data_IF_965118596899
#
_entry.id   IF_965118596899
#
_cell.length_a   1.000
_cell.length_b   1.000
_cell.length_c   1.000
_cell.angle_alpha   90.00
_cell.angle_beta   90.00
_cell.angle_gamma   90.00
#
_symmetry.space_group_name_H-M   'P 1'
#
loop_
_entity.id
_entity.type
_entity.pdbx_description
1 polymer ?
#
# COMPACT_ATOMS: atom_id res chain seq x y z
N UNK A 1 -8.70 12.04 -5.23
CA UNK A 1 -10.01 11.58 -5.30
C UNK A 1 -9.68 10.05 -5.52
N UNK A 2 -9.77 9.29 -6.63
CA UNK A 2 -9.69 8.20 -7.42
C UNK A 2 -9.13 7.24 -6.25
N UNK A 3 -8.32 7.64 -5.74
CA UNK A 3 -7.48 6.84 -4.51
C UNK A 3 -8.23 5.71 -3.56
N UNK A 4 -9.53 6.95 -2.87
CA UNK A 4 -10.17 6.54 -2.29
C UNK A 4 -11.45 5.41 -2.42
N UNK A 5 -11.45 5.40 -3.93
CA UNK A 5 -12.33 4.51 -4.33
C UNK A 5 -11.39 2.72 -4.12
N UNK A 6 -10.02 2.68 -3.90
CA UNK A 6 -9.69 1.55 -3.59
C UNK A 6 -9.96 0.81 -2.58
N UNK A 7 -10.55 0.89 -1.61
CA UNK A 7 -11.17 0.17 -0.28
C UNK A 7 -12.26 0.10 -0.39
N UNK A 8 -13.59 0.60 -1.30
CA UNK A 8 -14.80 0.16 -1.57
C UNK A 8 -14.85 -1.46 -2.69
N UNK A 9 -13.65 -0.79 -3.87
CA UNK A 9 -13.25 -1.90 -4.68
C UNK A 9 -12.83 -3.12 -4.30
N UNK A 10 -11.88 -2.91 -3.38
CA UNK A 10 -10.80 -4.35 -2.50
C UNK A 10 -12.30 -5.19 -1.69
N UNK A 11 -13.03 -4.40 -1.20
CA UNK A 11 -14.07 -4.82 -0.62
C UNK A 11 -15.13 -5.62 -1.06
N UNK A 12 -15.66 -4.96 -2.51
CA UNK A 12 -16.55 -5.44 -3.65
C UNK A 12 -15.60 -6.77 -4.30
N UNK A 13 -14.54 -6.45 -4.22
CA UNK A 13 -13.31 -7.93 -4.81
C UNK A 13 -13.56 -8.75 -3.77
N UNK A 14 -13.49 -9.06 -2.62
CA UNK A 14 -13.37 -9.72 -1.59
C UNK A 14 -14.57 -10.65 -1.67
N UNK A 15 -15.70 -9.17 -0.94
CA UNK A 15 -17.08 -10.26 -0.52
C UNK A 15 -17.83 -10.92 -2.38
N UNK A 16 -17.30 -10.46 -3.63
CA UNK A 16 -17.97 -10.59 -4.73
C UNK A 16 -17.41 -11.46 -5.58
N UNK A 17 -16.17 -11.70 -5.81
CA UNK A 17 -15.23 -12.27 -6.83
C UNK A 17 -14.16 -13.78 -5.91
N UNK A 18 -14.00 -13.27 -4.93
CA UNK A 18 -13.58 -14.28 -4.39
C UNK A 18 -14.53 -14.98 -2.86
N UNK A 19 -15.65 -14.76 -2.78
CA UNK A 19 -16.81 -15.32 -2.31
C UNK A 19 -16.19 -15.56 -0.64
N UNK A 20 -14.96 -15.14 -0.20
CA UNK A 20 -15.03 -15.33 1.16
C UNK A 20 -14.46 -13.75 1.42
N UNK A 21 -15.61 -13.17 2.45
CA UNK A 21 -15.43 -12.11 3.54
C UNK A 21 -14.20 -11.82 4.05
N UNK A 22 -13.34 -10.89 4.07
CA UNK A 22 -11.93 -10.19 4.60
C UNK A 22 -11.97 -10.93 5.76
N UNK A 23 -11.03 -11.59 6.35
CA UNK A 23 -11.35 -12.28 7.66
C UNK A 23 -10.21 -11.11 8.20
N UNK A 24 -10.11 -11.27 10.28
CA UNK A 24 -10.04 -10.32 10.51
C UNK A 24 -8.52 -9.57 10.36
N UNK A 25 -7.47 -10.16 9.91
CA UNK A 25 -6.20 -9.74 9.93
C UNK A 25 -6.27 -8.61 8.03
N UNK A 26 -7.05 -9.41 7.00
CA UNK A 26 -7.35 -8.50 6.04
C UNK A 26 -8.44 -7.14 6.27
N UNK A 27 -9.19 -7.52 7.20
CA UNK A 27 -10.17 -6.39 7.78
C UNK A 27 -9.21 -5.02 8.10
N UNK A 28 -8.26 -5.53 8.90
CA UNK A 28 -6.81 -4.70 9.64
C UNK A 28 -6.16 -4.29 8.46
N UNK A 29 -5.68 -4.81 7.56
CA UNK A 29 -4.90 -4.28 6.70
C UNK A 29 -5.42 -2.95 5.40
N UNK A 30 -6.89 -3.37 5.33
CA UNK A 30 -7.94 -2.23 4.69
C UNK A 30 -7.78 -1.19 5.00
N UNK A 31 -8.67 -1.77 7.02
CA UNK A 31 -8.30 -0.18 7.81
C UNK A 31 -7.03 0.65 7.68
N UNK A 32 -6.11 -0.19 7.69
CA UNK A 32 -4.52 0.88 7.68
C UNK A 32 -4.46 1.50 6.77
N UNK A 33 -4.25 0.90 5.78
CA UNK A 33 -4.52 1.17 4.34
C UNK A 33 -5.47 2.69 4.07
N UNK A 34 -6.74 2.61 4.26
CA UNK A 34 -7.76 3.49 4.33
C UNK A 34 -7.33 4.67 5.10
N UNK A 35 -6.59 4.75 6.05
CA UNK A 35 -6.39 5.54 6.75
C UNK A 35 -5.13 6.27 6.50
N UNK A 36 -3.87 5.51 5.72
CA UNK A 36 -2.68 6.24 5.02
C UNK A 36 -3.22 6.60 3.95
N UNK A 37 -4.04 6.36 3.08
CA UNK A 37 -4.66 6.96 1.91
C UNK A 37 -5.41 8.06 2.38
N UNK A 38 -6.05 8.30 3.15
CA UNK A 38 -6.82 9.58 3.91
C UNK A 38 -5.68 10.66 4.38
N UNK A 39 -4.81 10.15 4.98
CA UNK A 39 -3.74 11.06 5.35
C UNK A 39 -3.12 11.47 4.22
N UNK A 40 -2.85 11.02 3.32
CA UNK A 40 -1.72 11.17 1.64
C UNK A 40 -2.71 12.28 1.31
N UNK A 41 -4.09 11.77 1.30
CA UNK A 41 -4.38 13.04 0.41
C UNK A 41 -5.43 14.11 1.07
N UNK A 42 -4.93 13.97 2.52
CA UNK A 42 -4.99 15.45 3.32
C UNK A 42 -3.69 16.59 3.40
N UNK A 43 -2.52 15.57 3.08
CA UNK A 43 -1.31 16.35 3.34
C UNK A 43 -1.00 16.26 1.97
N UNK A 44 -0.44 18.16 1.81
CA UNK A 44 0.10 18.67 0.42
C UNK A 44 1.26 17.53 0.15
N UNK A 45 1.32 17.04 -1.22
CA UNK A 45 2.07 16.16 -2.06
C UNK A 45 2.46 14.56 -0.71
N UNK A 46 1.96 14.75 -0.07
CA UNK A 46 1.56 13.52 1.00
C UNK A 46 1.88 12.17 0.19
N UNK A 47 1.66 11.79 -1.25
CA UNK A 47 1.74 11.05 -1.87
C UNK A 47 2.78 10.61 -2.34
N UNK A 48 3.48 11.84 -2.34
CA UNK A 48 5.21 12.16 -2.62
C UNK A 48 6.17 12.31 -1.55
N UNK A 49 5.39 12.36 -0.66
CA UNK A 49 6.23 11.73 1.01
C UNK A 49 7.05 10.79 0.50
N UNK A 50 8.61 10.90 1.36
CA UNK A 50 9.23 9.45 0.94
C UNK A 50 8.88 8.71 2.12
N UNK A 51 8.61 9.36 3.54
CA UNK A 51 8.06 8.50 4.62
C UNK A 51 7.30 7.97 3.94
N UNK A 52 6.16 8.46 3.14
CA UNK A 52 4.62 7.57 3.27
C UNK A 52 4.97 6.15 1.82
N UNK A 53 5.67 7.03 1.18
CA UNK A 53 5.97 5.84 0.03
C UNK A 53 6.51 4.87 1.14
N UNK A 54 7.39 4.91 1.79
CA UNK A 54 8.25 3.84 2.52
C UNK A 54 7.62 3.02 2.76
N UNK A 55 6.76 3.46 4.28
CA UNK A 55 5.90 2.93 5.35
C UNK A 55 4.67 2.33 4.29
N UNK A 56 3.90 2.59 3.43
CA UNK A 56 2.81 1.98 2.79
C UNK A 56 3.58 1.27 1.94
N UNK A 57 4.53 1.22 1.22
CA UNK A 57 5.03 0.37 0.33
C UNK A 57 5.53 -0.73 1.17
N UNK A 58 6.27 -0.72 2.30
CA UNK A 58 6.50 -2.28 3.17
C UNK A 58 5.28 -2.54 3.79
N UNK A 59 4.60 -1.86 4.42
CA UNK A 59 2.92 -2.50 4.56
C UNK A 59 2.37 -3.41 3.61
N UNK A 60 2.17 -2.54 2.06
CA UNK A 60 1.63 -3.51 0.99
C UNK A 60 2.43 -4.38 0.50
N UNK A 61 4.13 -4.86 0.96
CA UNK A 61 4.74 -5.94 0.63
C UNK A 61 4.95 -7.08 1.53
N UNK A 62 4.82 -6.48 3.00
CA UNK A 62 4.62 -7.65 3.97
C UNK A 62 3.67 -8.21 3.93
N UNK A 63 2.10 -7.68 3.95
CA UNK A 63 0.93 -7.92 3.82
C UNK A 63 0.64 -8.88 2.66
N UNK A 64 1.12 -8.65 1.66
CA UNK A 64 0.66 -9.08 0.45
C UNK A 64 1.96 -10.55 -0.02
N UNK A 65 3.00 -10.54 0.72
CA UNK A 65 3.87 -11.88 0.69
C UNK A 65 2.81 -12.68 1.95
N UNK A 66 2.24 -12.46 2.84
CA UNK A 66 1.97 -13.01 3.82
C UNK A 66 0.75 -13.57 3.66
N UNK A 67 -0.42 -13.00 2.39
CA UNK A 67 -1.48 -13.25 1.73
C UNK A 67 -1.13 -14.10 0.58
N UNK A 68 0.23 -13.99 0.09
CA UNK A 68 0.83 -14.96 -1.28
C UNK A 68 1.26 -16.85 -0.37
N UNK A 69 1.69 -16.31 0.68
CA UNK A 69 1.82 -17.48 1.58
C UNK A 69 0.78 -18.47 1.93
N UNK A 70 -0.37 -17.65 1.97
CA UNK A 70 -1.63 -18.15 3.19
C UNK A 70 -2.52 -19.26 1.76
N UNK A 71 -2.87 -17.99 0.86
CA UNK A 71 -3.51 -18.02 -0.24
C UNK A 71 -3.37 -18.61 -2.07
N UNK A 72 -2.15 -18.33 -1.96
CA UNK A 72 -1.22 -18.83 -3.32
C UNK A 72 -1.83 -18.10 -4.49
N UNK A 73 -2.55 -16.65 -3.60
CA UNK A 73 -2.69 -15.83 -4.68
C UNK A 73 -1.80 -14.99 -5.92
N UNK A 74 -1.96 -15.05 -7.24
CA UNK A 74 -1.26 -14.36 -8.25
C UNK A 74 -1.14 -12.65 -7.31
N UNK A 75 -3.14 -12.28 -7.52
CA UNK A 75 -2.63 -10.75 -7.16
C UNK A 75 -1.93 -10.19 -6.07
N UNK A 76 -1.91 -11.63 -5.13
CA UNK A 76 -1.20 -11.15 -3.86
C UNK A 76 0.29 -10.94 -4.09
N UNK A 77 0.84 -12.06 -4.99
CA UNK A 77 2.40 -11.44 -5.95
C UNK A 77 2.78 -10.20 -6.81
N UNK A 78 1.59 -9.93 -7.26
CA UNK A 78 1.77 -8.67 -8.54
C UNK A 78 1.70 -7.59 -7.13
N UNK A 79 1.02 -7.48 -5.81
CA UNK A 79 0.61 -6.56 -5.15
C UNK A 79 1.84 -6.54 -4.56
N UNK A 80 2.63 -7.59 -3.92
CA UNK A 80 4.18 -7.61 -3.30
C UNK A 80 5.24 -6.42 -4.47
N UNK A 81 5.06 -7.27 -5.75
CA UNK A 81 6.02 -6.24 -6.45
C UNK A 81 5.32 -4.76 -6.45
N UNK A 82 4.46 -4.39 -6.43
CA UNK A 82 3.84 -2.79 -6.35
C UNK A 82 4.38 -2.45 -5.02
N UNK A 83 4.02 -2.79 -3.58
CA UNK A 83 4.63 -2.67 -2.62
C UNK A 83 6.84 -2.29 -2.73
N UNK A 84 6.98 -2.91 -3.50
CA UNK A 84 8.48 -2.74 -3.39
C UNK A 84 8.96 -1.95 -4.32
N UNK A 85 8.13 -1.56 -5.51
CA UNK A 85 8.50 -0.72 -6.07
C UNK A 85 8.23 0.80 -5.14
N UNK A 86 7.37 0.88 -4.96
CA UNK A 86 6.54 2.13 -4.11
C UNK A 86 8.21 1.94 -3.12
N UNK A 87 8.61 1.12 -2.60
CA UNK A 87 10.05 1.13 -1.01
C UNK A 87 10.87 1.76 -2.08
N UNK A 88 11.37 1.18 -3.44
CA UNK A 88 12.69 1.42 -3.85
C UNK A 88 12.40 3.24 -4.55
N UNK A 89 11.07 3.46 -4.75
CA UNK A 89 10.89 5.26 -5.20
C UNK A 89 11.24 5.72 -4.03
N UNK A 90 10.67 5.49 -2.80
CA UNK A 90 10.93 6.64 -1.29
C UNK A 90 12.06 6.04 -1.26
N UNK A 91 13.36 5.61 -1.60
CA UNK A 91 14.31 5.65 -0.91
C UNK A 91 15.23 6.11 -1.81
N UNK A 92 14.77 5.97 -3.23
CA UNK A 92 15.37 7.31 -4.07
C UNK A 92 15.12 8.63 -3.93
N UNK A 93 13.44 9.44 -3.67
CA UNK A 93 13.37 10.47 -3.08
C UNK A 93 13.67 10.85 -1.78
N UNK A 94 14.43 10.13 -0.69
CA UNK A 94 15.22 9.86 0.22
C UNK A 94 16.26 10.55 0.52
N UNK A 95 17.29 9.67 -0.71
CA UNK A 95 18.65 10.15 -0.99
C UNK A 95 18.61 11.52 -2.00
N UNK A 96 17.41 12.16 -2.78
CA UNK A 96 17.43 13.22 -3.41
C UNK A 96 17.80 14.23 -2.36
N UNK A 97 16.47 13.75 -1.41
CA UNK A 97 16.35 15.16 -0.55
C UNK A 97 17.52 15.30 0.25
N UNK A 98 18.27 14.08 1.13
CA UNK A 98 19.39 13.88 1.55
C UNK A 98 20.53 15.00 0.51
N UNK A 99 20.97 14.95 -0.74
CA UNK A 99 21.62 15.36 -1.50
C UNK A 99 21.61 16.67 -1.73
N UNK A 100 20.81 17.65 -1.55
CA UNK A 100 20.14 18.60 -1.67
C UNK A 100 20.30 19.30 -0.57
N UNK A 101 20.32 18.52 0.59
CA UNK A 101 21.42 19.33 1.84
C UNK A 101 22.83 19.89 2.36
N UNK A 102 23.14 19.19 1.36
CA UNK A 102 24.94 19.11 0.78
C UNK A 102 25.60 19.87 0.35
N UNK A 103 24.48 21.24 -0.59
CA UNK A 103 24.84 22.01 -1.57
C UNK A 103 24.55 23.18 -0.81
#
# INVERSE_FOLDING_TARGET
>A
MLILLVVPTLFIYHTYIRGDPPMGLELVFIVILYILLVMASVIQDGIQSPNYLLLFGLLIATFSIILYLQKGDIVSLASTGAGILMLLRGVQLRLQSSGQLLQ
#
